data_IF_565195824857
#
_entry.id   IF_565195824857
#
_cell.length_a   1.000
_cell.length_b   1.000
_cell.length_c   1.000
_cell.angle_alpha   90.00
_cell.angle_beta   90.00
_cell.angle_gamma   90.00
#
_symmetry.space_group_name_H-M   'P 1'
#
loop_
_entity.id
_entity.type
_entity.pdbx_description
1 polymer ?
#
# COMPACT_ATOMS: atom_id res chain seq x y z
N UNK A 1 49.45 44.75 -38.33
CA UNK A 1 50.07 44.48 -37.14
C UNK A 1 49.26 43.34 -36.45
N UNK A 2 49.10 42.57 -36.72
CA UNK A 2 48.48 41.32 -36.19
C UNK A 2 48.83 41.26 -34.60
N UNK A 3 48.08 41.17 -33.56
CA UNK A 3 48.74 40.57 -31.83
C UNK A 3 48.68 39.43 -32.08
N UNK A 4 49.57 39.12 -31.32
CA UNK A 4 49.64 37.65 -31.40
C UNK A 4 49.08 37.49 -30.41
N UNK A 5 48.37 36.03 -30.63
CA UNK A 5 47.21 35.54 -29.70
C UNK A 5 48.00 34.46 -28.85
N UNK A 6 48.25 35.51 -27.39
CA UNK A 6 48.43 34.70 -25.94
C UNK A 6 48.09 33.12 -26.21
N UNK A 7 49.05 32.23 -26.09
CA UNK A 7 48.75 30.58 -25.94
C UNK A 7 48.41 30.80 -24.59
N UNK A 8 47.39 29.83 -24.21
CA UNK A 8 46.33 29.41 -22.64
C UNK A 8 47.26 29.13 -22.43
N UNK A 9 47.27 29.29 -20.86
CA UNK A 9 48.14 28.99 -19.80
C UNK A 9 47.81 28.01 -19.40
N UNK A 10 48.25 26.84 -18.94
CA UNK A 10 48.18 25.47 -18.28
C UNK A 10 46.98 25.53 -17.00
N UNK A 11 46.98 26.63 -16.37
CA UNK A 11 46.40 26.74 -15.29
C UNK A 11 44.71 26.72 -16.31
N UNK A 12 44.19 27.46 -17.62
CA UNK A 12 43.42 27.90 -17.69
C UNK A 12 42.59 26.52 -18.41
N UNK A 13 43.59 25.58 -18.70
CA UNK A 13 43.07 24.44 -19.78
C UNK A 13 42.93 23.26 -18.47
N UNK A 14 43.41 23.48 -16.73
CA UNK A 14 43.03 22.81 -16.01
C UNK A 14 41.50 23.13 -15.50
N UNK A 15 41.53 24.61 -15.35
CA UNK A 15 40.53 25.29 -15.17
C UNK A 15 39.26 24.82 -15.83
N UNK A 16 39.32 24.98 -17.70
CA UNK A 16 38.44 24.59 -18.62
C UNK A 16 37.64 22.71 -18.12
N UNK A 17 39.06 22.05 -17.88
CA UNK A 17 38.72 20.81 -17.76
C UNK A 17 37.55 20.61 -16.08
N UNK A 18 38.11 21.62 -15.26
CA UNK A 18 37.05 21.55 -14.27
C UNK A 18 35.98 21.63 -14.37
N UNK A 19 35.87 22.82 -15.10
CA UNK A 19 34.41 23.45 -15.28
C UNK A 19 33.76 22.31 -16.30
N UNK A 20 34.14 21.99 -17.11
CA UNK A 20 33.69 20.12 -18.05
C UNK A 20 33.52 19.62 -16.83
N UNK A 21 33.74 18.82 -16.36
CA UNK A 21 33.13 17.67 -15.18
C UNK A 21 32.22 18.21 -14.30
N UNK A 22 32.40 19.41 -13.60
CA UNK A 22 31.72 19.95 -13.30
C UNK A 22 29.86 20.69 -13.81
N UNK A 23 29.78 20.98 -14.88
CA UNK A 23 28.80 20.74 -15.97
C UNK A 23 28.56 19.49 -16.00
N UNK A 24 29.05 18.79 -16.28
CA UNK A 24 28.39 16.81 -16.55
C UNK A 24 27.29 16.36 -15.46
N UNK A 25 28.18 16.81 -13.81
CA UNK A 25 27.56 15.85 -13.30
C UNK A 25 26.49 17.79 -12.23
N UNK A 26 26.62 18.41 -12.78
CA UNK A 26 25.30 19.36 -12.42
C UNK A 26 24.02 18.59 -13.37
N UNK A 27 24.40 18.18 -14.75
CA UNK A 27 23.26 17.58 -15.25
C UNK A 27 22.76 16.61 -14.82
N UNK A 28 23.97 15.42 -14.44
CA UNK A 28 23.45 14.33 -13.78
C UNK A 28 22.56 14.37 -12.43
N UNK A 29 22.77 15.59 -11.54
CA UNK A 29 22.11 15.93 -10.44
C UNK A 29 20.85 16.44 -10.64
N UNK A 30 20.44 17.01 -12.31
CA UNK A 30 19.23 17.59 -12.40
C UNK A 30 18.45 16.32 -12.98
N UNK A 31 18.98 15.39 -13.50
CA UNK A 31 18.03 14.20 -13.98
C UNK A 31 18.06 13.23 -12.63
N UNK A 32 18.91 13.67 -12.04
CA UNK A 32 18.30 12.67 -10.52
C UNK A 32 17.07 13.72 -9.90
N UNK A 33 17.22 14.77 -9.50
CA UNK A 33 16.17 15.24 -8.91
C UNK A 33 14.69 15.17 -10.19
N UNK A 34 14.76 15.27 -11.10
CA UNK A 34 13.62 15.14 -11.77
C UNK A 34 12.92 14.24 -11.96
N UNK A 35 13.62 12.80 -11.83
CA UNK A 35 13.05 11.78 -11.12
C UNK A 35 12.86 11.23 -9.72
N UNK A 36 13.45 11.96 -8.91
CA UNK A 36 13.24 11.90 -7.43
C UNK A 36 11.36 12.93 -7.43
N UNK A 37 11.72 13.78 -8.09
CA UNK A 37 9.93 14.50 -8.29
C UNK A 37 9.08 13.37 -8.97
N UNK A 38 9.30 13.14 -9.77
CA UNK A 38 8.12 11.71 -10.53
C UNK A 38 7.76 10.95 -9.14
N UNK A 39 8.77 10.36 -8.39
CA UNK A 39 9.02 9.14 -7.54
C UNK A 39 8.00 9.73 -6.53
N UNK A 40 8.81 11.05 -5.96
CA UNK A 40 7.35 11.63 -4.97
C UNK A 40 6.21 12.13 -5.36
N UNK A 41 6.02 12.50 -6.23
CA UNK A 41 5.01 12.79 -6.82
C UNK A 41 3.72 10.93 -7.00
N UNK A 42 4.42 10.08 -7.31
CA UNK A 42 3.66 8.78 -7.70
C UNK A 42 3.31 8.65 -6.08
N UNK A 43 4.33 8.90 -4.94
CA UNK A 43 4.29 8.18 -3.54
C UNK A 43 3.25 9.02 -2.60
N UNK A 44 3.30 10.24 -3.16
CA UNK A 44 2.24 11.53 -2.71
C UNK A 44 0.71 10.85 -3.09
N UNK A 45 0.34 10.41 -4.41
CA UNK A 45 -0.81 9.69 -4.66
C UNK A 45 -1.38 8.27 -4.34
N UNK A 46 -0.32 7.94 -3.64
CA UNK A 46 -0.85 6.49 -3.06
C UNK A 46 -0.70 6.90 -1.58
N UNK A 47 -0.04 7.62 -0.74
CA UNK A 47 -0.53 7.95 0.50
C UNK A 47 -1.46 9.17 0.84
N UNK A 48 -2.21 9.51 -0.15
CA UNK A 48 -3.62 10.51 0.07
C UNK A 48 -4.69 9.43 -0.42
N UNK A 49 -4.22 8.05 -1.23
CA UNK A 49 -5.13 7.40 -1.50
C UNK A 49 -5.54 5.92 -0.19
N UNK A 50 -4.41 6.33 0.32
CA UNK A 50 -4.01 5.38 1.83
C UNK A 50 -4.74 6.40 3.20
N UNK A 51 -4.49 7.56 2.89
CA UNK A 51 -4.98 8.57 3.61
C UNK A 51 -6.88 8.75 3.94
N UNK A 52 -7.15 8.47 2.53
CA UNK A 52 -8.51 8.11 2.72
C UNK A 52 -8.85 7.07 2.83
N UNK A 53 -9.17 7.49 4.69
CA UNK A 53 -9.72 5.99 5.36
C UNK A 53 -10.77 5.36 4.93
N UNK A 54 -10.51 4.00 4.76
CA UNK A 54 -11.01 3.12 4.00
C UNK A 54 -12.77 3.42 4.14
N UNK A 55 -13.32 4.62 2.77
CA UNK A 55 -14.69 4.66 2.86
C UNK A 55 -15.34 3.35 3.33
N UNK A 56 -16.18 3.72 4.86
CA UNK A 56 -17.10 2.37 5.22
C UNK A 56 -18.31 1.94 3.97
N UNK A 57 -17.71 0.87 3.15
CA UNK A 57 -18.61 0.66 1.95
C UNK A 57 -19.84 0.63 2.67
N UNK A 58 -20.59 1.03 2.59
CA UNK A 58 -22.08 0.46 3.05
C UNK A 58 -22.34 -0.68 2.72
N UNK A 59 -21.77 -1.44 1.49
CA UNK A 59 -21.81 -3.00 1.37
C UNK A 59 -21.01 -3.85 2.42
N UNK A 60 -19.67 -3.40 3.10
CA UNK A 60 -19.21 -3.84 3.42
C UNK A 60 -19.71 -4.15 5.04
N UNK A 61 -20.37 -2.83 5.50
CA UNK A 61 -21.30 -3.09 6.89
C UNK A 61 -22.59 -3.98 6.63
N UNK A 62 -23.16 -4.35 5.39
CA UNK A 62 -24.07 -5.28 4.82
C UNK A 62 -24.02 -6.58 5.00
N UNK A 63 -22.56 -7.19 4.05
CA UNK A 63 -21.75 -8.54 4.53
C UNK A 63 -21.97 -8.93 5.72
N UNK A 64 -20.91 -7.68 6.42
CA UNK A 64 -21.18 -7.80 8.07
C UNK A 64 -22.15 -8.45 9.23
N UNK A 65 -23.69 -7.61 8.73
CA UNK A 65 -24.83 -8.12 9.10
C UNK A 65 -25.52 -9.50 8.41
N UNK A 66 -24.68 -9.58 7.57
CA UNK A 66 -25.52 -10.89 7.26
C UNK A 66 -24.69 -12.17 7.54
N UNK A 67 -23.15 -12.18 7.21
CA UNK A 67 -21.92 -13.14 8.09
C UNK A 67 -22.89 -13.01 9.51
N UNK A 68 -23.05 -12.18 10.45
CA UNK A 68 -23.65 -12.28 11.64
C UNK A 68 -24.86 -12.84 11.99
N UNK A 69 -25.68 -12.57 11.07
CA UNK A 69 -27.01 -13.44 11.13
C UNK A 69 -26.62 -14.87 10.78
N UNK A 70 -26.30 -14.95 9.85
CA UNK A 70 -25.69 -16.60 9.61
C UNK A 70 -24.88 -17.22 10.61
N UNK A 71 -24.11 -16.57 11.36
CA UNK A 71 -23.34 -17.11 12.25
C UNK A 71 -24.39 -17.46 13.87
N UNK A 72 -25.18 -16.43 13.94
CA UNK A 72 -26.54 -16.85 14.80
C UNK A 72 -27.38 -17.66 14.98
N UNK A 73 -27.78 -17.40 13.50
CA UNK A 73 -28.86 -18.54 12.87
C UNK A 73 -28.60 -20.26 12.80
N UNK A 74 -27.66 -20.25 12.08
CA UNK A 74 -26.72 -21.02 12.13
C UNK A 74 -26.11 -22.12 13.09
N UNK A 75 -25.71 -21.63 14.35
CA UNK A 75 -25.09 -22.07 15.47
C UNK A 75 -23.40 -22.38 15.49
N UNK A 76 -23.23 -21.98 14.13
CA UNK A 76 -21.88 -22.45 14.10
C UNK A 76 -21.17 -21.50 14.75
N UNK A 77 -19.97 -22.36 15.55
CA UNK A 77 -18.52 -21.96 16.49
C UNK A 77 -17.85 -20.86 15.56
N UNK A 78 -17.63 -21.01 14.15
CA UNK A 78 -17.36 -19.84 13.39
C UNK A 78 -17.17 -20.27 11.47
N UNK A 79 -16.74 -19.66 11.18
CA UNK A 79 -16.48 -19.36 9.93
C UNK A 79 -14.98 -19.50 8.90
N UNK A 80 -14.36 -20.11 7.87
CA UNK A 80 -13.51 -20.00 7.36
C UNK A 80 -13.55 -18.89 6.55
N UNK A 81 -13.24 -17.70 6.06
CA UNK A 81 -12.77 -17.10 4.86
C UNK A 81 -13.27 -17.72 3.48
N UNK A 82 -13.00 -18.92 3.03
CA UNK A 82 -13.68 -19.74 2.30
C UNK A 82 -15.12 -19.80 2.17
N UNK A 83 -15.54 -20.32 3.53
CA UNK A 83 -16.77 -20.67 3.40
C UNK A 83 -17.60 -19.27 3.77
N UNK A 84 -17.18 -18.31 4.08
CA UNK A 84 -17.92 -16.75 4.54
C UNK A 84 -18.05 -16.24 2.77
N UNK A 85 -17.36 -16.58 1.76
CA UNK A 85 -17.19 -16.16 0.71
C UNK A 85 -18.44 -16.88 0.13
N UNK A 86 -18.57 -18.54 0.26
CA UNK A 86 -20.01 -18.67 -0.15
C UNK A 86 -21.32 -18.31 0.72
N UNK A 87 -21.34 -18.26 1.57
CA UNK A 87 -22.48 -17.23 2.39
C UNK A 87 -23.14 -16.20 2.58
N UNK A 88 -21.72 -15.05 2.08
CA UNK A 88 -21.74 -13.93 1.02
C UNK A 88 -22.22 -13.63 -0.07
N UNK A 89 -22.21 -14.90 -0.59
CA UNK A 89 -22.70 -14.92 -2.46
C UNK A 89 -21.31 -13.92 -3.17
N UNK A 90 -19.57 -14.13 -2.55
CA UNK A 90 -19.30 -13.29 -3.17
C UNK A 90 -17.89 -14.13 -3.55
N UNK A 91 -16.63 -13.48 -4.57
CA UNK A 91 -15.84 -14.06 -4.67
C UNK A 91 -14.73 -14.48 -4.06
N UNK A 92 -13.75 -15.01 -3.45
CA UNK A 92 -12.72 -15.69 -2.63
C UNK A 92 -11.91 -14.03 -2.40
N UNK A 93 -11.88 -13.65 -3.28
CA UNK A 93 -11.06 -12.40 -3.27
C UNK A 93 -11.66 -10.96 -2.76
N UNK A 94 -13.15 -11.03 -3.07
CA UNK A 94 -13.50 -9.77 -2.31
C UNK A 94 -13.70 -10.27 -0.84
N UNK A 95 -13.86 -11.24 -0.34
CA UNK A 95 -14.15 -12.04 0.95
C UNK A 95 -12.84 -11.86 1.42
N UNK A 96 -11.50 -12.04 0.84
CA UNK A 96 -10.57 -11.60 1.50
C UNK A 96 -10.26 -9.83 2.23
N UNK A 97 -10.98 -8.92 1.18
CA UNK A 97 -10.89 -7.60 1.25
C UNK A 97 -11.71 -7.20 2.49
N UNK A 98 -12.36 -7.96 3.00
CA UNK A 98 -13.78 -7.68 4.52
C UNK A 98 -12.50 -7.98 5.74
N UNK A 99 -11.56 -8.39 5.76
CA UNK A 99 -10.69 -8.84 6.69
C UNK A 99 -10.11 -7.83 7.53
N UNK A 100 -9.79 -6.51 7.00
CA UNK A 100 -9.98 -5.34 7.51
C UNK A 100 -10.96 -5.09 8.32
N UNK A 101 -12.28 -4.80 7.60
CA UNK A 101 -13.78 -4.15 8.46
C UNK A 101 -14.03 -5.60 9.58
N UNK A 102 -13.95 -6.69 9.53
CA UNK A 102 -14.10 -7.81 10.22
C UNK A 102 -13.01 -7.84 11.31
N UNK A 103 -11.87 -7.28 11.53
CA UNK A 103 -10.85 -7.30 12.57
C UNK A 103 -11.25 -6.09 13.26
N UNK A 104 -12.00 -4.81 12.73
CA UNK A 104 -12.38 -3.57 12.83
C UNK A 104 -13.54 -3.80 14.07
N UNK A 105 -14.23 -4.49 13.66
CA UNK A 105 -15.80 -5.02 13.80
C UNK A 105 -15.78 -5.90 15.46
N UNK A 106 -16.12 -5.26 16.27
CA UNK A 106 -15.95 -5.94 17.69
C UNK A 106 -16.76 -6.94 17.91
N UNK A 107 -18.09 -7.71 17.16
CA UNK A 107 -19.04 -8.58 17.09
C UNK A 107 -18.07 -9.77 17.00
N UNK A 108 -17.03 -9.47 16.20
CA UNK A 108 -16.42 -10.75 15.77
C UNK A 108 -14.69 -10.53 16.12
N UNK A 109 -13.81 -11.98 16.45
CA UNK A 109 -12.88 -12.44 16.91
C UNK A 109 -12.39 -13.31 15.38
N UNK A 110 -11.20 -13.40 15.30
CA UNK A 110 -10.57 -14.26 14.06
C UNK A 110 -9.82 -15.29 14.94
N UNK A 111 -10.34 -16.43 14.79
CA UNK A 111 -8.90 -17.12 15.90
C UNK A 111 -8.39 -18.26 15.07
N UNK A 112 -6.95 -18.86 14.95
CA UNK A 112 -6.43 -19.81 14.69
C UNK A 112 -7.16 -21.33 14.42
N UNK A 113 -7.46 -21.59 13.21
CA UNK A 113 -7.84 -22.74 13.25
C UNK A 113 -7.79 -23.98 14.08
N UNK A 114 -8.71 -24.74 14.89
CA UNK A 114 -8.02 -25.82 15.48
C UNK A 114 -6.99 -26.75 14.85
N UNK A 115 -7.45 -27.24 13.99
CA UNK A 115 -7.03 -28.47 13.12
C UNK A 115 -6.58 -27.92 12.19
N UNK A 116 -6.27 -26.38 11.38
CA UNK A 116 -5.61 -26.23 10.64
C UNK A 116 -4.26 -25.12 10.85
N UNK A 117 -3.00 -25.69 10.41
CA UNK A 117 -1.99 -24.78 10.64
C UNK A 117 -2.01 -23.18 10.01
N UNK A 118 -2.26 -23.33 8.85
CA UNK A 118 -2.24 -22.05 8.07
C UNK A 118 -4.00 -21.73 7.41
N UNK A 119 -5.14 -21.76 8.80
CA UNK A 119 -6.00 -21.60 8.34
C UNK A 119 -6.38 -20.33 9.45
N UNK A 120 -7.70 -19.74 9.71
CA UNK A 120 -8.29 -18.73 10.69
C UNK A 120 -9.59 -18.57 10.14
N UNK A 121 -10.66 -18.76 11.37
CA UNK A 121 -11.96 -18.93 11.67
C UNK A 121 -11.89 -17.44 12.04
N UNK A 122 -13.24 -17.07 11.56
CA UNK A 122 -14.05 -16.04 12.21
C UNK A 122 -15.46 -16.36 12.91
N UNK A 123 -15.28 -16.19 14.45
CA UNK A 123 -16.64 -16.12 15.23
C UNK A 123 -17.24 -15.22 15.49
N UNK A 124 -18.40 -15.76 16.13
CA UNK A 124 -18.94 -14.00 17.14
C UNK A 124 -17.88 -14.20 18.55
N UNK A 125 -17.58 -12.67 18.73
CA UNK A 125 -17.46 -12.52 19.90
C UNK A 125 -18.17 -13.05 21.33
N UNK A 126 -17.52 -13.87 22.14
CA UNK A 126 -18.72 -14.02 23.27
C UNK A 126 -18.52 -13.12 24.14
N UNK A 127 -19.67 -12.41 24.13
CA UNK A 127 -19.95 -11.09 25.38
C UNK A 127 -20.02 -12.35 26.20
N UNK A 128 -18.72 -12.25 27.02
CA UNK A 128 -19.26 -12.46 28.57
C UNK A 128 -20.41 -11.81 29.71
N UNK A 129 -21.08 -12.96 29.54
CA UNK A 129 -22.25 -12.36 30.91
C UNK A 129 -21.47 -12.48 31.96
#
# INVERSE_FOLDING_TARGET
MATPASAPTIEYLDAKDQVAVLQEENTQLWKAIEMMQIDFASLAKRVKALEGAPKESKKAGQHLDVLYDFLIKSGQKGVTYKQMASVLKVTPRRAKQLKNHISEDDRFIVVRHPTRTNSHVICLRKVRK
#
